data_IF_715596597784
#
_entry.id   IF_715596597784
#
_cell.length_a   1.000
_cell.length_b   1.000
_cell.length_c   1.000
_cell.angle_alpha   90.00
_cell.angle_beta   90.00
_cell.angle_gamma   90.00
#
_symmetry.space_group_name_H-M   'P 1'
#
loop_
_entity.id
_entity.type
_entity.pdbx_description
1 polymer ?
#
# COMPACT_ATOMS: atom_id res chain seq x y z
N UNK A 1 -16.05 9.12 -68.08
CA UNK A 1 -15.80 9.01 -66.95
C UNK A 1 -14.03 9.62 -67.00
N UNK A 2 -13.77 10.37 -65.86
CA UNK A 2 -12.40 11.10 -65.86
C UNK A 2 -11.67 10.05 -65.79
N UNK A 3 -10.29 9.70 -65.92
CA UNK A 3 -8.74 8.85 -66.12
C UNK A 3 -8.87 8.57 -64.53
N UNK A 4 -8.99 9.61 -64.14
CA UNK A 4 -8.71 9.61 -62.17
C UNK A 4 -9.46 8.69 -61.98
N UNK A 5 -10.64 8.60 -61.96
CA UNK A 5 -12.02 7.98 -61.31
C UNK A 5 -11.75 6.98 -61.62
N UNK A 6 -11.17 6.50 -63.23
CA UNK A 6 -11.63 4.93 -63.52
C UNK A 6 -10.23 4.31 -62.68
N UNK A 7 -9.13 4.72 -62.82
CA UNK A 7 -7.66 4.10 -62.07
C UNK A 7 -8.37 3.90 -60.35
N UNK A 8 -9.23 4.98 -59.78
CA UNK A 8 -9.73 4.62 -58.27
C UNK A 8 -10.72 3.45 -58.02
N UNK A 9 -11.35 3.25 -59.35
CA UNK A 9 -12.03 2.36 -59.43
C UNK A 9 -11.51 0.72 -59.65
N UNK A 10 -10.43 0.68 -60.17
CA UNK A 10 -9.39 -0.21 -60.59
C UNK A 10 -8.91 -0.61 -59.50
N UNK A 11 -8.33 0.56 -58.82
CA UNK A 11 -7.83 0.30 -57.18
C UNK A 11 -8.74 -0.67 -56.48
N UNK A 12 -9.51 -0.20 -56.39
CA UNK A 12 -10.45 -0.27 -55.40
C UNK A 12 -11.32 -2.05 -55.59
N UNK A 13 -11.49 -2.00 -57.14
CA UNK A 13 -11.99 -3.13 -57.28
C UNK A 13 -11.09 -4.39 -57.90
N UNK A 14 -9.69 -4.10 -58.38
CA UNK A 14 -8.84 -5.06 -58.71
C UNK A 14 -7.64 -5.18 -57.35
N UNK A 15 -6.95 -6.34 -56.59
CA UNK A 15 -6.65 -6.92 -55.89
C UNK A 15 -4.87 -6.69 -56.04
N UNK A 16 -4.76 -7.14 -57.14
CA UNK A 16 -3.59 -7.36 -58.15
C UNK A 16 -3.12 -5.89 -58.74
N UNK A 17 -3.43 -4.98 -58.96
CA UNK A 17 -3.42 -3.78 -59.24
C UNK A 17 -3.32 -2.90 -57.94
N UNK A 18 -4.06 -3.23 -57.07
CA UNK A 18 -3.68 -2.38 -55.72
C UNK A 18 -2.49 -2.80 -55.23
N UNK A 19 -1.86 -4.46 -55.33
CA UNK A 19 -1.02 -5.02 -54.38
C UNK A 19 0.20 -4.19 -55.57
N UNK A 20 0.10 -4.46 -56.56
CA UNK A 20 1.48 -3.63 -57.54
C UNK A 20 1.47 -2.28 -57.20
N UNK A 21 0.58 -1.75 -57.09
CA UNK A 21 0.63 0.24 -56.73
C UNK A 21 1.27 0.25 -55.59
N UNK A 22 0.34 -0.35 -54.76
CA UNK A 22 1.46 -0.32 -53.13
C UNK A 22 2.23 -1.07 -52.97
N UNK A 23 3.19 -1.65 -53.59
CA UNK A 23 4.31 -1.83 -53.54
C UNK A 23 5.03 -1.00 -54.12
N UNK A 24 4.74 -0.73 -55.37
CA UNK A 24 5.59 0.91 -55.86
C UNK A 24 5.92 1.56 -54.72
N UNK A 25 4.85 2.20 -54.07
CA UNK A 25 4.48 3.30 -53.36
C UNK A 25 5.35 3.08 -51.96
N UNK A 26 5.20 1.63 -51.83
CA UNK A 26 6.37 1.54 -50.29
C UNK A 26 7.56 1.38 -50.25
N UNK A 27 8.32 1.10 -51.70
CA UNK A 27 9.58 0.73 -52.03
C UNK A 27 9.97 2.43 -52.49
N UNK A 28 9.00 3.40 -53.46
CA UNK A 28 9.62 4.87 -53.27
C UNK A 28 9.55 5.50 -51.73
N UNK A 29 8.35 5.17 -50.68
CA UNK A 29 8.66 5.99 -49.64
C UNK A 29 9.91 5.08 -48.63
N UNK A 30 10.51 3.92 -49.23
CA UNK A 30 11.59 3.74 -48.52
C UNK A 30 12.92 4.40 -49.25
N UNK A 31 12.63 4.27 -50.28
CA UNK A 31 13.97 4.75 -51.40
C UNK A 31 14.40 6.18 -50.53
N UNK A 32 12.96 7.13 -50.69
CA UNK A 32 12.81 8.59 -50.40
C UNK A 32 13.42 8.90 -48.87
N UNK A 33 14.37 9.92 -48.43
CA UNK A 33 15.30 9.82 -47.00
C UNK A 33 13.95 10.87 -46.07
N UNK A 34 12.87 11.77 -47.36
CA UNK A 34 12.34 12.63 -46.74
C UNK A 34 10.87 12.01 -46.40
N UNK A 35 10.44 11.37 -47.02
CA UNK A 35 8.75 10.22 -47.17
C UNK A 35 8.95 9.41 -45.62
N UNK A 36 10.28 8.91 -45.74
CA UNK A 36 10.59 7.61 -45.12
C UNK A 36 10.64 8.78 -43.22
N UNK A 37 11.05 9.64 -43.38
CA UNK A 37 11.04 10.82 -41.84
C UNK A 37 9.80 11.27 -41.45
N UNK A 38 9.02 11.71 -42.81
CA UNK A 38 7.40 11.95 -42.21
C UNK A 38 6.87 11.08 -41.48
N UNK A 39 6.59 9.55 -42.17
CA UNK A 39 6.07 8.36 -41.72
C UNK A 39 6.53 8.29 -40.37
N UNK A 40 7.91 7.65 -40.32
CA UNK A 40 8.55 7.59 -38.67
C UNK A 40 8.00 8.89 -37.55
N UNK A 41 8.29 9.71 -38.03
CA UNK A 41 7.77 11.03 -37.47
C UNK A 41 6.60 10.75 -36.56
N UNK A 42 5.71 10.71 -37.69
CA UNK A 42 4.19 10.38 -37.29
C UNK A 42 3.71 9.40 -36.41
N UNK A 43 4.68 8.04 -36.67
CA UNK A 43 4.61 7.32 -35.93
C UNK A 43 5.20 7.40 -34.50
N UNK A 44 6.09 8.14 -34.32
CA UNK A 44 7.47 8.06 -33.30
C UNK A 44 6.52 9.07 -31.88
N UNK A 45 5.41 9.78 -32.91
CA UNK A 45 4.85 10.96 -32.26
C UNK A 45 3.83 10.41 -31.27
N UNK A 46 3.65 8.84 -31.57
CA UNK A 46 2.38 8.55 -30.64
C UNK A 46 2.11 7.34 -29.84
N UNK A 47 4.12 7.26 -29.59
CA UNK A 47 4.65 6.02 -28.47
C UNK A 47 5.65 6.97 -27.70
N UNK A 48 5.80 6.13 -26.54
CA UNK A 48 6.25 6.60 -25.41
C UNK A 48 7.85 6.45 -25.67
N UNK A 49 8.57 7.07 -25.85
CA UNK A 49 9.90 6.83 -25.63
C UNK A 49 10.64 5.87 -24.79
N UNK A 50 11.72 5.62 -24.47
CA UNK A 50 12.49 5.32 -23.35
C UNK A 50 13.04 6.11 -22.08
N UNK A 51 13.22 7.40 -23.14
CA UNK A 51 13.08 8.46 -21.76
C UNK A 51 12.24 8.72 -21.05
N UNK A 52 10.64 8.72 -21.34
CA UNK A 52 9.56 8.80 -20.51
C UNK A 52 8.82 7.49 -19.95
N UNK A 53 9.68 6.50 -20.27
CA UNK A 53 9.72 5.43 -19.55
C UNK A 53 10.78 5.63 -18.06
N UNK A 54 11.89 5.86 -18.69
CA UNK A 54 12.93 5.86 -17.05
C UNK A 54 12.29 7.31 -16.25
N UNK A 55 11.49 8.21 -16.75
CA UNK A 55 11.35 9.44 -16.21
C UNK A 55 10.15 8.93 -15.19
N UNK A 56 9.57 7.86 -15.95
CA UNK A 56 8.50 7.09 -15.08
C UNK A 56 8.84 6.40 -14.04
N UNK A 57 9.98 5.33 -14.10
CA UNK A 57 10.45 4.50 -13.82
C UNK A 57 11.33 5.43 -11.96
N UNK A 58 11.97 6.28 -12.69
CA UNK A 58 12.07 7.36 -11.34
C UNK A 58 11.17 7.54 -10.24
N UNK A 59 10.15 8.39 -10.95
CA UNK A 59 9.19 8.75 -10.05
C UNK A 59 8.33 7.59 -9.42
N UNK A 60 8.11 6.60 -9.74
CA UNK A 60 7.45 5.51 -9.14
C UNK A 60 8.36 5.01 -8.36
N UNK A 61 9.70 4.77 -8.22
CA UNK A 61 10.96 4.82 -7.32
C UNK A 61 11.16 5.22 -6.50
N UNK A 62 10.83 6.73 -6.05
CA UNK A 62 10.76 7.75 -5.42
C UNK A 62 9.39 7.58 -4.34
N UNK A 63 8.32 7.41 -5.30
CA UNK A 63 7.07 7.23 -4.34
C UNK A 63 7.37 6.38 -3.44
N UNK A 64 7.70 4.75 -4.03
CA UNK A 64 8.27 3.56 -3.49
C UNK A 64 8.86 3.99 -2.25
N UNK A 65 9.89 4.72 -2.54
CA UNK A 65 11.53 4.87 -1.11
C UNK A 65 10.39 5.98 -0.17
N UNK A 66 9.57 6.80 -0.09
CA UNK A 66 8.51 7.40 0.61
C UNK A 66 7.51 6.62 1.31
N UNK A 67 6.81 5.55 0.27
CA UNK A 67 6.18 4.59 1.09
C UNK A 67 6.97 3.66 2.00
N UNK A 68 8.27 3.61 1.91
CA UNK A 68 8.92 2.10 2.55
C UNK A 68 9.18 3.09 3.65
N UNK A 69 9.95 4.39 4.01
CA UNK A 69 9.76 5.43 5.48
C UNK A 69 8.67 5.56 6.26
N UNK A 70 7.47 5.74 5.33
CA UNK A 70 6.21 5.64 6.00
C UNK A 70 5.81 4.52 6.85
N UNK A 71 6.59 3.77 6.20
CA UNK A 71 5.68 1.83 6.95
C UNK A 71 6.66 1.84 8.00
N UNK A 72 8.57 2.16 7.71
CA UNK A 72 9.34 2.45 8.88
C UNK A 72 8.57 3.43 10.06
N UNK A 73 8.26 4.34 10.20
CA UNK A 73 7.50 5.38 10.94
C UNK A 73 6.56 4.59 11.57
N UNK A 74 5.45 3.95 10.76
CA UNK A 74 4.23 3.36 11.57
C UNK A 74 4.30 2.30 12.05
N UNK A 75 5.67 1.30 12.01
CA UNK A 75 5.86 0.30 12.76
C UNK A 75 6.92 0.45 13.63
N UNK A 76 7.37 1.55 14.08
CA UNK A 76 7.69 2.39 15.60
C UNK A 76 7.11 2.75 16.49
N UNK A 77 6.00 3.83 15.52
CA UNK A 77 4.59 3.99 16.11
C UNK A 77 4.03 2.71 17.15
N UNK A 78 3.85 1.89 16.36
CA UNK A 78 3.40 0.54 16.70
C UNK A 78 4.08 0.31 17.95
N UNK A 79 5.57 0.04 17.94
CA UNK A 79 6.51 -0.86 19.05
C UNK A 79 6.27 0.22 20.38
N UNK A 80 6.13 1.64 19.89
CA UNK A 80 5.88 2.76 21.29
C UNK A 80 4.81 1.85 21.73
N UNK A 81 3.43 1.69 21.02
CA UNK A 81 2.30 1.72 21.33
C UNK A 81 2.57 0.71 22.56
N UNK A 82 2.62 -0.45 21.81
CA UNK A 82 2.56 -1.75 22.56
C UNK A 82 3.83 -1.53 24.12
N UNK A 83 4.73 -1.23 23.67
CA UNK A 83 5.15 -0.96 25.00
C UNK A 83 4.80 0.01 26.11
N UNK A 84 3.89 0.80 25.83
CA UNK A 84 2.96 1.85 26.68
C UNK A 84 1.81 1.44 27.23
N UNK A 85 1.85 0.29 26.42
CA UNK A 85 0.57 -0.55 26.52
C UNK A 85 0.93 -1.77 27.82
N UNK A 86 1.89 -2.43 27.56
CA UNK A 86 2.85 -3.14 28.59
C UNK A 86 2.83 -2.53 30.01
N UNK A 87 3.76 -1.19 29.78
CA UNK A 87 3.75 -0.55 31.06
C UNK A 87 2.58 -0.41 31.76
N UNK A 88 1.27 -0.07 31.27
CA UNK A 88 -0.28 0.59 31.80
C UNK A 88 -0.31 -0.96 32.15
N UNK A 89 -0.51 -2.22 31.46
CA UNK A 89 -0.78 -3.43 32.09
C UNK A 89 -0.08 -3.70 33.57
N UNK A 90 1.46 -3.82 33.34
CA UNK A 90 2.07 -3.80 34.35
C UNK A 90 1.99 -3.07 35.97
N UNK A 91 1.59 -2.02 35.81
CA UNK A 91 0.97 -1.19 36.72
C UNK A 91 -0.45 -1.29 37.30
N UNK A 92 -1.47 -1.90 36.15
CA UNK A 92 -2.64 -2.20 36.89
C UNK A 92 -2.43 -3.08 37.37
N UNK A 93 -1.32 -4.52 37.06
CA UNK A 93 -1.21 -5.83 37.75
C UNK A 93 -0.66 -5.13 39.36
N UNK A 94 -0.08 -4.22 39.37
CA UNK A 94 0.25 -4.44 40.68
C UNK A 94 -0.66 -3.62 41.33
N UNK A 95 -1.16 -2.44 41.17
CA UNK A 95 -2.41 -2.07 41.71
C UNK A 95 -3.59 -3.08 41.98
N UNK A 96 -3.75 -4.20 41.28
CA UNK A 96 -4.42 -5.33 41.73
C UNK A 96 -4.04 -6.17 43.19
N UNK A 97 -2.91 -5.82 42.96
CA UNK A 97 -1.68 -7.12 43.75
C UNK A 97 -1.75 -6.52 45.29
N UNK A 98 -1.66 -4.99 45.33
CA UNK A 98 -1.79 -4.33 46.33
C UNK A 98 -3.53 -3.82 47.01
N UNK A 99 -4.35 -3.48 45.94
CA UNK A 99 -5.62 -4.27 46.07
C UNK A 99 -6.12 -5.66 47.01
N UNK A 100 -5.41 -6.70 46.64
CA UNK A 100 -5.52 -7.83 46.90
C UNK A 100 -5.21 -8.11 48.53
N UNK A 101 -4.03 -7.38 48.43
CA UNK A 101 -2.67 -7.63 49.52
C UNK A 101 -3.46 -6.42 51.17
N UNK A 102 -4.13 -5.13 50.97
CA UNK A 102 -5.17 -4.53 51.08
C UNK A 102 -6.71 -4.99 52.15
N UNK A 103 -6.82 -5.97 50.69
CA UNK A 103 -8.30 -6.93 51.88
C UNK A 103 -7.87 -7.91 52.41
N UNK A 104 -6.79 -8.90 52.04
CA UNK A 104 -6.40 -9.70 52.84
C UNK A 104 -6.13 -9.24 54.34
N UNK A 105 -5.24 -7.75 54.67
CA UNK A 105 -5.04 -7.35 55.49
C UNK A 105 -6.40 -6.80 56.64
N UNK A 106 -7.21 -6.29 55.85
CA UNK A 106 -8.13 -5.88 56.55
C UNK A 106 -9.44 -7.45 56.63
N UNK A 107 -9.76 -8.20 55.99
CA UNK A 107 -10.27 -8.85 55.92
C UNK A 107 -9.92 -9.98 57.52
N UNK A 108 -8.23 -10.20 57.70
CA UNK A 108 -7.73 -10.87 58.84
C UNK A 108 -7.90 -10.14 60.24
N UNK A 109 -7.36 -8.58 60.37
CA UNK A 109 -8.06 -7.94 61.02
C UNK A 109 -9.13 -7.60 61.26
N UNK A 110 -10.34 -7.49 60.64
CA UNK A 110 -11.55 -7.59 61.53
C UNK A 110 -12.04 -9.43 61.42
N UNK A 111 -11.64 -9.99 61.00
CA UNK A 111 -11.90 -11.13 62.37
C UNK A 111 -11.12 -12.02 63.46
N UNK A 112 -9.65 -11.17 63.29
CA UNK A 112 -9.40 -11.08 64.80
C UNK A 112 -9.90 -10.27 65.59
N UNK A 113 -10.20 -9.28 65.49
CA UNK A 113 -10.77 -8.35 66.29
C UNK A 113 -12.37 -9.07 66.70
N UNK A 114 -13.13 -9.90 66.29
CA UNK A 114 -14.61 -10.37 65.93
C UNK A 114 -14.25 -11.61 67.22
N UNK A 115 -12.96 -12.49 66.52
CA UNK A 115 -12.90 -13.79 67.27
C UNK A 115 -12.26 -13.21 68.82
N UNK A 116 -11.57 -12.19 69.21
CA UNK A 116 -10.94 -11.60 70.38
C UNK A 116 -12.22 -10.96 71.07
N UNK A 117 -13.28 -10.59 70.49
CA UNK A 117 -14.70 -10.22 70.92
C UNK A 117 -15.19 -11.29 71.96
N UNK A 118 -15.75 -12.60 70.86
CA UNK A 118 -16.34 -13.54 71.25
C UNK A 118 -15.58 -14.41 72.46
N UNK A 119 -14.24 -14.70 72.27
CA UNK A 119 -13.54 -15.17 73.54
C UNK A 119 -13.83 -14.22 74.76
N UNK A 120 -13.43 -13.34 74.68
CA UNK A 120 -13.93 -12.49 76.05
C UNK A 120 -15.23 -12.45 76.34
N UNK A 121 -15.58 -12.59 75.94
CA UNK A 121 -17.10 -12.87 76.27
C UNK A 121 -17.75 -14.27 76.90
N UNK A 122 -16.89 -15.64 76.23
CA UNK A 122 -17.06 -16.73 77.13
C UNK A 122 -16.05 -16.82 78.02
N UNK A 123 -15.35 -16.31 77.59
CA UNK A 123 -14.05 -16.25 79.66
C UNK A 123 -15.06 -15.69 80.59
N UNK A 124 -15.48 -14.41 80.32
CA UNK A 124 -16.21 -13.75 81.70
C UNK A 124 -17.85 -14.16 81.56
N UNK A 125 -18.17 -15.21 80.92
CA UNK A 125 -19.27 -16.10 81.19
C UNK A 125 -19.42 -17.30 82.01
N UNK A 126 -18.07 -17.95 81.65
CA UNK A 126 -17.58 -19.19 82.51
C UNK A 126 -17.19 -19.10 83.35
N UNK A 127 -16.29 -17.79 84.09
CA UNK A 127 -16.02 -17.35 85.75
C UNK A 127 -17.09 -17.22 85.84
#
# INVERSE_FOLDING_TARGET
MSIAKQLLEELETNEEVRKLFLSKMVVRIAEEPTLRLTLLHSLLTEVATKHDLEVTKYDVNKRIDDLNKRIDDVNKRIDDLRSEINSKFDAMNKRIDDLRKDMRAYFFGFMGGILATILTVVITRLI
#
